data_IF_462906164908
#
_entry.id   IF_462906164908
#
_cell.length_a   1.000
_cell.length_b   1.000
_cell.length_c   1.000
_cell.angle_alpha   90.00
_cell.angle_beta   90.00
_cell.angle_gamma   90.00
#
_symmetry.space_group_name_H-M   'P 1'
#
loop_
_entity.id
_entity.type
_entity.pdbx_description
1 polymer ?
#
# COMPACT_ATOMS: atom_id res chain seq x y z
N UNK A 1 -13.59 20.25 -2.55
CA UNK A 1 -12.99 19.78 -3.53
C UNK A 1 -12.60 18.12 -3.54
N UNK A 2 -11.68 18.19 -3.12
CA UNK A 2 -11.67 16.55 -2.95
C UNK A 2 -13.20 15.24 -3.43
N UNK A 3 -14.14 15.56 -2.61
CA UNK A 3 -15.78 14.87 -2.90
C UNK A 3 -16.30 15.45 -3.69
N UNK A 4 -15.92 16.29 -4.48
CA UNK A 4 -16.49 16.51 -5.78
C UNK A 4 -16.56 15.77 -7.02
N UNK A 5 -15.35 15.16 -7.16
CA UNK A 5 -15.00 14.24 -7.92
C UNK A 5 -14.04 12.84 -7.93
N UNK A 6 -15.20 12.63 -7.42
CA UNK A 6 -15.00 10.46 -6.09
C UNK A 6 -14.54 10.01 -6.96
N UNK A 7 -15.04 9.42 -8.85
CA UNK A 7 -14.31 8.69 -9.76
C UNK A 7 -12.85 9.15 -9.63
N UNK A 8 -12.30 10.63 -10.14
CA UNK A 8 -10.67 10.91 -10.50
C UNK A 8 -10.29 10.36 -9.32
N UNK A 9 -11.01 10.64 -8.03
CA UNK A 9 -10.01 10.36 -6.43
C UNK A 9 -9.82 8.54 -6.57
N UNK A 10 -10.42 8.09 -6.70
CA UNK A 10 -10.72 6.32 -7.36
C UNK A 10 -9.74 5.81 -8.38
N UNK A 11 -9.78 6.60 -9.38
CA UNK A 11 -8.77 6.29 -10.79
C UNK A 11 -6.98 6.73 -10.32
N UNK A 12 -6.98 8.21 -9.14
CA UNK A 12 -5.72 8.28 -8.86
C UNK A 12 -5.12 6.80 -8.02
N UNK A 13 -6.12 6.71 -7.28
CA UNK A 13 -5.96 5.39 -6.07
C UNK A 13 -5.60 3.86 -6.53
N UNK A 14 -6.16 3.61 -7.70
CA UNK A 14 -6.18 2.78 -8.49
C UNK A 14 -5.03 2.50 -9.05
N UNK A 15 -4.44 3.81 -9.70
CA UNK A 15 -3.08 3.84 -10.34
C UNK A 15 -2.18 3.45 -8.86
N UNK A 16 -2.30 4.04 -8.02
CA UNK A 16 -1.51 4.19 -7.19
C UNK A 16 -0.78 2.70 -7.12
N UNK A 17 -2.16 1.53 -6.18
CA UNK A 17 -1.93 0.34 -6.41
C UNK A 17 -1.12 -0.46 -7.48
N UNK A 18 -1.77 -0.09 -8.47
CA UNK A 18 -1.58 -0.66 -9.80
C UNK A 18 0.29 -0.70 -10.31
N UNK A 19 0.55 0.72 -10.15
CA UNK A 19 1.57 0.94 -10.25
C UNK A 19 2.38 2.09 -9.62
N UNK A 20 3.00 0.69 -8.45
CA UNK A 20 3.69 1.46 -7.34
C UNK A 20 5.07 2.25 -7.75
N UNK A 21 5.03 3.55 -7.96
CA UNK A 21 6.09 4.03 -7.52
C UNK A 21 7.09 3.94 -6.76
N UNK A 22 7.19 3.35 -5.66
CA UNK A 22 8.23 2.75 -5.03
C UNK A 22 7.39 2.07 -4.24
N UNK A 23 8.13 0.77 -5.10
CA UNK A 23 7.40 -0.59 -4.67
C UNK A 23 8.03 -0.90 -3.01
N UNK A 24 8.71 -0.51 -2.62
CA UNK A 24 9.53 -0.61 -1.42
C UNK A 24 9.60 0.41 -0.53
N UNK A 25 8.82 1.47 -0.79
CA UNK A 25 8.94 2.82 -0.11
C UNK A 25 10.14 3.50 0.16
N UNK A 26 10.44 4.13 1.19
CA UNK A 26 11.99 4.58 1.43
C UNK A 26 12.42 3.34 2.84
N UNK A 27 13.16 3.22 2.82
CA UNK A 27 14.09 2.63 3.66
C UNK A 27 13.92 3.18 4.97
N UNK A 28 13.54 2.02 6.15
CA UNK A 28 13.61 2.88 7.70
C UNK A 28 14.87 1.67 8.29
N UNK A 29 14.89 2.46 9.14
CA UNK A 29 16.14 2.08 10.26
C UNK A 29 15.29 1.62 11.68
N UNK A 30 15.76 0.82 12.52
CA UNK A 30 15.66 0.10 14.02
C UNK A 30 16.10 1.45 14.36
N UNK A 31 15.56 2.73 15.16
CA UNK A 31 16.45 3.53 16.52
C UNK A 31 17.17 2.53 17.38
N UNK A 32 16.41 1.99 17.90
CA UNK A 32 16.70 1.03 19.41
C UNK A 32 16.13 -0.35 18.82
N UNK A 33 16.78 -1.10 19.75
CA UNK A 33 16.57 -3.03 19.89
C UNK A 33 14.85 -2.77 20.10
N UNK A 34 14.38 -3.80 18.71
CA UNK A 34 12.66 -3.74 19.14
C UNK A 34 12.74 -5.38 18.38
N UNK A 35 10.94 -5.72 19.23
CA UNK A 35 10.40 -6.97 18.51
C UNK A 35 9.59 -6.83 18.01
N UNK A 36 9.26 -7.82 16.28
CA UNK A 36 8.37 -7.36 15.31
C UNK A 36 7.69 -8.83 15.01
N UNK A 37 6.93 -9.12 15.18
CA UNK A 37 6.06 -10.25 15.05
C UNK A 37 6.85 -11.34 15.57
N UNK A 38 7.58 -11.51 16.69
CA UNK A 38 8.25 -12.56 17.74
C UNK A 38 9.65 -12.45 17.55
N UNK A 39 10.40 -11.68 16.58
CA UNK A 39 11.36 -11.15 16.27
C UNK A 39 11.90 -10.07 16.50
N UNK A 40 13.42 -10.43 17.27
CA UNK A 40 14.28 -9.45 18.09
C UNK A 40 14.96 -8.59 16.81
N UNK A 41 14.64 -7.45 16.04
CA UNK A 41 15.39 -6.46 15.56
C UNK A 41 16.23 -5.32 16.51
N UNK A 42 17.35 -5.66 15.59
CA UNK A 42 18.53 -5.18 16.16
C UNK A 42 18.44 -3.46 15.90
N UNK A 43 18.90 -2.37 17.04
CA UNK A 43 19.32 -1.19 16.60
C UNK A 43 19.95 -1.03 15.29
N UNK A 44 20.10 0.27 14.23
CA UNK A 44 20.43 0.27 13.05
C UNK A 44 20.38 -0.51 11.87
N UNK A 45 19.79 -1.44 12.17
CA UNK A 45 19.02 -2.61 11.51
C UNK A 45 18.23 -1.35 9.97
N UNK A 46 18.98 -1.85 8.95
CA UNK A 46 18.13 -1.20 7.60
C UNK A 46 16.61 -2.59 7.65
N UNK A 47 15.31 -1.69 7.22
CA UNK A 47 14.31 -2.37 7.47
C UNK A 47 13.76 -1.98 6.15
N UNK A 48 13.23 -2.80 4.85
CA UNK A 48 12.49 -2.90 4.09
C UNK A 48 11.67 -3.82 3.87
N UNK A 49 10.18 -3.34 3.13
CA UNK A 49 8.94 -3.77 3.15
C UNK A 49 8.59 -3.73 1.66
N UNK A 50 8.44 -4.69 1.32
CA UNK A 50 7.37 -4.57 -0.27
C UNK A 50 5.74 -4.15 -0.25
N UNK A 51 5.95 -2.94 -0.82
CA UNK A 51 4.59 -2.63 -0.59
C UNK A 51 3.54 -3.05 -1.80
N UNK A 52 4.12 -3.21 -2.70
CA UNK A 52 4.13 -4.14 -3.51
C UNK A 52 3.26 -5.54 -3.91
N UNK A 53 3.97 -6.34 -3.12
CA UNK A 53 3.54 -7.60 -2.51
C UNK A 53 1.48 -7.58 -1.85
N UNK A 54 1.99 -6.81 -1.19
CA UNK A 54 0.61 -5.94 -0.60
C UNK A 54 -0.63 -5.47 -1.25
N UNK A 55 -0.09 -4.94 -2.47
CA UNK A 55 -1.10 -4.60 -3.42
C UNK A 55 -1.56 -5.42 -4.31
N UNK A 56 -0.52 -6.67 -4.58
CA UNK A 56 -0.97 -7.62 -5.32
C UNK A 56 -1.56 -9.08 -4.93
N UNK A 57 -1.43 -8.91 -3.41
CA UNK A 57 -2.85 -9.23 -2.19
C UNK A 57 -3.96 -10.06 -2.73
N UNK A 58 -4.41 -11.21 -3.14
CA UNK A 58 -5.53 -11.80 -3.89
C UNK A 58 -6.75 -11.79 -2.74
N UNK A 59 -5.91 -12.47 -1.61
CA UNK A 59 -6.70 -12.12 -0.18
C UNK A 59 -7.38 -11.08 0.26
N UNK A 60 -6.89 -10.37 0.32
CA UNK A 60 -7.23 -8.81 0.37
C UNK A 60 -7.97 -8.49 -1.24
N UNK A 61 -7.02 -8.30 -2.11
CA UNK A 61 -8.54 -7.29 -3.13
C UNK A 61 -9.10 -8.18 -4.05
N UNK A 62 -8.78 -9.23 -3.92
CA UNK A 62 -9.63 -10.16 -5.03
C UNK A 62 -8.69 -10.34 -6.42
N UNK A 63 -8.52 -9.48 -7.32
CA UNK A 63 -8.73 -9.24 -8.51
C UNK A 63 -7.81 -8.10 -8.85
N UNK A 64 -6.37 -8.50 -7.67
CA UNK A 64 -5.11 -7.54 -7.96
C UNK A 64 -4.73 -6.55 -9.11
N UNK A 65 -4.93 -8.14 -10.51
CA UNK A 65 -4.08 -7.34 -11.54
C UNK A 65 -5.61 -6.74 -12.28
N UNK A 66 -6.69 -6.37 -11.98
CA UNK A 66 -7.51 -5.96 -12.80
C UNK A 66 -7.79 -4.35 -12.44
N UNK A 67 -7.35 -3.21 -13.65
CA UNK A 67 -7.43 -1.61 -13.07
C UNK A 67 -8.87 -1.56 -12.62
N UNK A 68 -9.25 -1.31 -11.50
CA UNK A 68 -10.94 -1.18 -11.15
C UNK A 68 -11.16 -0.34 -10.39
N UNK A 69 -11.31 1.20 -10.77
CA UNK A 69 -11.11 2.27 -9.85
C UNK A 69 -12.52 2.05 -8.71
N UNK A 70 -13.67 1.54 -9.05
CA UNK A 70 -15.08 1.67 -8.31
C UNK A 70 -14.46 0.64 -7.24
N UNK A 71 -13.15 0.12 -6.92
CA UNK A 71 -13.35 -0.36 -5.13
C UNK A 71 -13.19 0.03 -4.47
N UNK A 72 -12.56 1.80 -4.53
CA UNK A 72 -12.45 3.06 -3.73
C UNK A 72 -13.62 3.66 -3.69
N UNK A 73 -14.66 3.80 -4.40
CA UNK A 73 -15.90 4.35 -4.23
C UNK A 73 -16.58 3.54 -3.25
N UNK A 74 -17.53 4.72 -2.64
CA UNK A 74 -18.45 3.66 -1.80
C UNK A 74 -20.04 4.43 -2.56
N UNK A 75 -21.15 3.97 -1.59
CA UNK A 75 -22.41 3.77 -2.30
C UNK A 75 -22.91 5.25 -2.99
N UNK A 76 -22.31 6.44 -2.55
CA UNK A 76 -22.55 7.40 -2.78
C UNK A 76 -21.86 8.13 -3.78
N UNK A 77 -21.23 7.27 -4.19
CA UNK A 77 -19.63 7.49 -5.30
C UNK A 77 -18.58 8.27 -4.29
#
# INVERSE_FOLDING_TARGET
DRGTVPYTEATIMEIQRCSSVAPSGLEHKALEDTELDGYTIKKDTLLFYNINSFFLDRDYWGDPENFRPERFLNDDG
#
